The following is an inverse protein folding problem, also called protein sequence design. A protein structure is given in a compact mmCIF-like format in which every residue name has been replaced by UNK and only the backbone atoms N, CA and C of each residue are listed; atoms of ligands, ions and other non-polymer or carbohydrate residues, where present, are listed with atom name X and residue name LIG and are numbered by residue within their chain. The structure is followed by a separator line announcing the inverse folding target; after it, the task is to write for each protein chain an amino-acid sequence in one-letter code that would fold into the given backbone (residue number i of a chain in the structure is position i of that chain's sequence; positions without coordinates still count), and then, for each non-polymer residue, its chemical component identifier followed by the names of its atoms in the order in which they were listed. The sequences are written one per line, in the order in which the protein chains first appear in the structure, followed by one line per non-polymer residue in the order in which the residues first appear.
data_IF_439646200900
#
_entry.id   IF_439646200900
#
_cell.length_a   1.000
_cell.length_b   1.000
_cell.length_c   1.000
_cell.angle_alpha   90.00
_cell.angle_beta   90.00
_cell.angle_gamma   90.00
#
_symmetry.space_group_name_H-M   'P 1'
#
loop_
_entity.id
_entity.type
_entity.pdbx_description
1 polymer ?
#
# COMPACT_ATOMS: atom_id res chain seq x y z
N UNK A 1 -20.60 35.60 20.82
CA UNK A 1 -19.62 35.96 19.91
C UNK A 1 -19.02 34.23 19.17
N UNK A 2 -20.01 34.06 18.24
CA UNK A 2 -20.30 32.76 17.60
C UNK A 2 -18.69 32.56 16.99
N UNK A 3 -17.43 32.14 17.22
CA UNK A 3 -16.34 31.62 16.04
C UNK A 3 -17.21 30.74 14.47
N UNK A 4 -16.55 31.45 13.54
CA UNK A 4 -17.05 31.17 12.45
C UNK A 4 -15.90 29.83 12.14
N UNK A 5 -16.73 28.87 11.27
CA UNK A 5 -15.68 27.55 10.86
C UNK A 5 -14.62 28.17 9.89
N UNK A 6 -13.57 27.62 10.11
CA UNK A 6 -12.44 27.75 9.03
C UNK A 6 -13.05 27.79 7.67
N UNK A 7 -12.84 28.64 6.85
CA UNK A 7 -12.97 28.40 5.50
C UNK A 7 -12.53 27.14 4.97
N UNK A 8 -13.45 26.89 4.20
CA UNK A 8 -13.24 25.68 3.19
C UNK A 8 -12.17 25.75 1.74
N UNK A 9 -11.30 25.41 2.23
CA UNK A 9 -10.09 25.83 0.90
C UNK A 9 -11.00 25.18 -0.33
N UNK A 10 -11.09 26.28 -1.27
CA UNK A 10 -11.80 25.93 -2.22
C UNK A 10 -11.00 24.70 -3.03
N UNK A 11 -11.48 23.61 -3.17
CA UNK A 11 -11.05 22.27 -3.87
C UNK A 11 -10.56 22.94 -5.59
N UNK A 12 -9.13 23.00 -5.87
CA UNK A 12 -8.95 23.53 -7.20
C UNK A 12 -9.31 22.25 -7.95
N UNK A 13 -9.13 22.34 -9.32
CA UNK A 13 -9.41 21.37 -10.69
C UNK A 13 -8.58 19.89 -10.56
N UNK A 14 -9.01 19.02 -10.41
CA UNK A 14 -8.26 17.73 -10.23
C UNK A 14 -7.30 17.73 -11.07
N UNK A 15 -5.71 18.23 -10.39
CA UNK A 15 -4.60 18.15 -11.23
C UNK A 15 -4.79 16.87 -11.95
N UNK A 16 -4.71 16.77 -13.15
CA UNK A 16 -4.60 15.45 -13.92
C UNK A 16 -3.37 15.09 -13.39
N UNK A 17 -3.60 13.38 -12.69
CA UNK A 17 -2.05 12.62 -12.90
C UNK A 17 -0.92 12.61 -13.64
N UNK A 18 -0.45 13.67 -13.58
CA UNK A 18 0.82 13.81 -14.96
C UNK A 18 1.99 12.64 -14.63
N UNK A 19 2.01 11.87 -13.64
CA UNK A 19 2.89 10.84 -13.45
C UNK A 19 2.42 9.10 -12.65
N UNK A 20 2.54 8.24 -13.11
CA UNK A 20 2.75 6.50 -12.82
C UNK A 20 3.12 6.77 -11.40
N UNK A 21 2.57 5.95 -10.46
CA UNK A 21 3.57 5.74 -8.78
C UNK A 21 4.61 4.99 -8.93
N UNK A 22 5.42 5.34 -8.40
CA UNK A 22 6.56 4.48 -8.09
C UNK A 22 6.52 3.73 -7.44
N UNK A 23 7.64 2.57 -7.38
CA UNK A 23 7.94 1.25 -6.80
C UNK A 23 8.49 1.48 -5.28
N UNK A 24 7.63 1.74 -4.14
CA UNK A 24 8.87 1.82 -3.16
C UNK A 24 8.70 0.58 -2.04
N UNK A 25 7.67 -0.63 -2.07
CA UNK A 25 8.01 -1.85 -1.66
C UNK A 25 8.31 -2.84 -2.53
N UNK A 26 9.61 -3.91 -2.30
CA UNK A 26 9.44 -4.86 -2.90
C UNK A 26 8.44 -5.93 -3.58
N UNK A 27 8.88 -6.17 -4.93
CA UNK A 27 7.40 -7.09 -6.01
C UNK A 27 8.26 -8.01 -6.54
N UNK A 28 7.01 -9.25 -6.54
CA UNK A 28 7.01 -10.05 -7.03
C UNK A 28 5.89 -10.50 -8.57
N UNK A 29 6.88 -10.65 -9.72
CA UNK A 29 5.81 -10.84 -11.07
C UNK A 29 5.38 -12.01 -11.36
N UNK A 30 4.38 -12.62 -10.53
CA UNK A 30 4.46 -14.01 -10.06
C UNK A 30 4.03 -15.23 -11.71
N UNK A 31 3.48 -14.62 -12.64
CA UNK A 31 3.17 -15.31 -14.09
C UNK A 31 3.77 -14.32 -15.24
N UNK A 32 4.79 -13.56 -15.21
CA UNK A 32 4.85 -12.86 -16.38
C UNK A 32 4.35 -11.34 -16.58
N UNK A 33 3.65 -11.12 -15.04
CA UNK A 33 2.72 -10.23 -15.57
C UNK A 33 3.82 -9.22 -15.28
N UNK A 34 3.43 -7.72 -16.32
CA UNK A 34 4.23 -6.63 -16.34
C UNK A 34 3.36 -5.33 -15.79
N UNK A 35 4.11 -4.37 -15.17
CA UNK A 35 3.32 -3.16 -14.96
C UNK A 35 4.37 -2.28 -15.46
N UNK A 36 3.25 -1.01 -16.09
CA UNK A 36 4.59 0.21 -16.78
C UNK A 36 4.57 1.11 -14.77
N UNK A 37 6.03 1.02 -14.52
CA UNK A 37 6.01 1.84 -13.54
C UNK A 37 7.45 2.76 -13.64
N UNK A 38 7.41 3.80 -13.03
CA UNK A 38 8.74 4.62 -13.24
C UNK A 38 9.82 4.21 -12.81
N UNK A 39 11.00 3.70 -13.24
CA UNK A 39 12.33 4.17 -13.07
C UNK A 39 12.43 2.47 -13.42
N UNK A 40 13.55 1.77 -12.97
CA UNK A 40 14.29 0.70 -13.18
C UNK A 40 14.72 -0.07 -12.50
N UNK A 41 14.84 -1.20 -11.67
CA UNK A 41 15.77 -1.61 -10.47
C UNK A 41 16.88 -1.22 -10.36
N UNK A 42 17.18 -1.25 -9.16
CA UNK A 42 18.73 -1.04 -9.03
C UNK A 42 19.11 0.45 -9.45
N UNK A 43 18.50 1.11 -10.02
CA UNK A 43 18.71 2.77 -10.33
C UNK A 43 19.09 3.73 -9.10
N UNK A 44 19.63 4.26 -9.05
CA UNK A 44 19.84 5.70 -8.14
C UNK A 44 18.35 6.73 -8.30
N UNK A 45 18.01 6.82 -6.97
CA UNK A 45 16.66 7.65 -7.13
C UNK A 45 16.91 9.18 -7.56
N UNK A 46 15.69 9.21 -8.44
CA UNK A 46 15.71 10.95 -9.06
C UNK A 46 15.15 11.18 -7.83
N UNK A 47 15.16 12.63 -7.48
CA UNK A 47 14.45 13.56 -6.13
C UNK A 47 14.76 14.94 -6.91
N UNK A 48 14.17 15.28 -8.26
CA UNK A 48 14.25 16.45 -8.39
C UNK A 48 12.99 16.99 -8.55
N UNK A 49 11.85 16.58 -7.97
CA UNK A 49 10.46 17.12 -8.22
C UNK A 49 9.98 17.43 -7.32
N UNK A 50 9.03 18.00 -6.83
CA UNK A 50 8.10 18.39 -5.36
C UNK A 50 8.91 17.27 -4.30
N UNK A 51 8.76 17.97 -3.09
CA UNK A 51 9.09 16.85 -1.80
C UNK A 51 8.38 17.92 -0.70
N UNK A 52 7.74 17.07 0.53
CA UNK A 52 7.59 18.24 1.73
C UNK A 52 7.99 17.29 2.81
N UNK A 53 8.11 18.57 3.84
CA UNK A 53 8.69 18.09 5.03
C UNK A 53 7.77 17.15 5.75
N UNK A 54 8.17 15.72 6.39
CA UNK A 54 7.21 14.50 7.37
C UNK A 54 8.24 14.38 8.70
N UNK A 55 7.57 14.71 9.33
CA UNK A 55 7.87 14.60 11.05
C UNK A 55 7.33 13.78 12.12
N UNK A 56 6.41 12.38 11.73
CA UNK A 56 5.41 12.14 12.06
C UNK A 56 4.10 11.89 11.81
N UNK A 57 2.97 11.38 12.79
CA UNK A 57 1.50 12.11 12.71
C UNK A 57 1.23 12.65 14.18
N UNK A 58 0.13 12.82 13.96
CA UNK A 58 -0.61 13.55 15.09
C UNK A 58 -2.06 12.75 15.23
N UNK A 59 -2.55 12.69 16.62
CA UNK A 59 -3.99 11.93 16.76
C UNK A 59 -3.49 10.60 17.19
N UNK A 60 -4.55 9.78 17.16
CA UNK A 60 -4.80 8.32 17.58
C UNK A 60 -5.93 8.03 16.48
N UNK A 61 -5.74 6.57 15.92
CA UNK A 61 -6.80 5.57 15.18
C UNK A 61 -8.17 6.04 15.57
N UNK A 62 -9.21 6.34 14.55
CA UNK A 62 -9.64 6.62 13.48
C UNK A 62 -8.49 7.87 12.72
N UNK A 63 -8.39 8.86 13.43
CA UNK A 63 -8.25 9.88 13.40
C UNK A 63 -6.49 10.36 13.56
N UNK A 64 -5.75 9.90 12.66
CA UNK A 64 -4.70 9.94 12.60
C UNK A 64 -4.20 11.24 11.78
N UNK A 65 -3.25 12.04 11.37
CA UNK A 65 -3.11 13.09 10.51
C UNK A 65 -1.74 12.56 10.36
N UNK A 66 -1.15 13.40 8.95
CA UNK A 66 0.55 13.18 9.17
C UNK A 66 0.56 14.70 9.54
N UNK A 67 2.12 14.58 10.54
CA UNK A 67 2.88 15.93 10.51
C UNK A 67 3.40 16.25 9.62
N UNK A 68 3.24 16.99 8.71
CA UNK A 68 3.88 17.50 7.43
C UNK A 68 4.00 18.99 6.85
N UNK A 69 4.62 19.52 6.25
CA UNK A 69 4.33 20.74 5.50
C UNK A 69 5.30 20.79 4.06
N UNK A 70 4.65 21.76 3.10
CA UNK A 70 5.10 21.59 1.78
C UNK A 70 6.14 22.81 2.43
N UNK A 71 7.41 22.92 1.50
CA UNK A 71 8.62 23.98 1.68
C UNK A 71 7.75 25.51 1.21
N UNK A 72 8.39 26.23 2.03
CA UNK A 72 8.39 27.55 1.36
C UNK A 72 8.50 27.89 0.44
N UNK A 73 7.88 28.36 -0.62
CA UNK A 73 8.85 28.89 -2.13
C UNK A 73 9.82 29.58 -1.62
N UNK A 74 9.53 30.86 -1.05
CA UNK A 74 10.69 31.73 -0.55
C UNK A 74 11.71 31.60 -0.25
N UNK A 75 11.79 30.74 1.22
CA UNK A 75 12.43 30.14 2.19
C UNK A 75 12.09 28.68 2.29
N UNK A 76 13.07 27.88 1.89
CA UNK A 76 12.52 26.39 2.07
C UNK A 76 13.07 25.41 3.51
N UNK A 77 13.78 26.27 3.84
CA UNK A 77 14.37 25.93 5.15
C UNK A 77 12.97 26.00 6.37
N UNK A 78 11.96 26.80 5.89
CA UNK A 78 10.77 26.67 6.64
C UNK A 78 9.21 26.08 5.91
N UNK A 79 8.18 26.22 6.47
CA UNK A 79 7.03 25.34 5.68
C UNK A 79 6.38 26.55 5.40
N UNK A 80 5.53 26.28 3.96
CA UNK A 80 4.48 27.31 3.25
C UNK A 80 3.51 27.97 3.63
N UNK A 81 3.94 29.16 3.82
CA UNK A 81 2.39 30.29 4.77
C UNK A 81 1.64 30.27 3.56
N UNK A 82 1.63 30.21 2.49
CA UNK A 82 0.87 30.50 1.38
C UNK A 82 0.33 31.99 1.14
N UNK A 83 1.77 32.75 1.33
CA UNK A 83 1.81 34.36 0.89
C UNK A 83 3.16 34.44 0.33
N UNK A 84 2.63 34.50 -1.16
CA UNK A 84 3.99 34.74 -2.07
C UNK A 84 4.86 35.88 -1.92
N UNK A 85 6.22 36.01 -1.82
CA UNK A 85 7.52 36.80 -1.69
C UNK A 85 7.42 36.91 -0.05
N UNK A 86 6.77 35.94 0.75
CA UNK A 86 7.49 35.98 2.18
C UNK A 86 7.26 34.43 3.00
N UNK A 87 8.08 34.81 3.79
CA UNK A 87 7.75 33.22 4.74
C UNK A 87 7.90 33.58 6.05
N UNK A 88 7.19 32.83 7.26
CA UNK A 88 7.18 33.00 8.70
C UNK A 88 8.08 31.83 8.96
N UNK A 89 9.36 32.79 9.91
CA UNK A 89 9.88 31.90 10.37
C UNK A 89 9.85 31.10 11.37
N UNK A 90 8.54 31.19 12.04
CA UNK A 90 7.94 30.58 13.28
C UNK A 90 7.62 28.83 12.50
N UNK A 91 7.39 28.70 11.41
CA UNK A 91 6.43 28.07 10.79
C UNK A 91 7.98 26.95 10.76
N UNK A 92 8.89 26.48 11.67
CA UNK A 92 10.16 25.37 11.39
C UNK A 92 9.45 23.97 11.43
N UNK A 93 9.58 23.46 10.35
CA UNK A 93 9.59 21.78 10.22
C UNK A 93 9.56 21.08 11.34
N UNK A 94 8.91 20.20 11.58
CA UNK A 94 9.05 19.48 13.17
C UNK A 94 8.80 20.29 14.60
N UNK A 95 8.63 21.41 14.38
CA UNK A 95 7.88 22.42 15.44
C UNK A 95 6.85 22.92 14.96
N UNK A 96 5.64 22.51 16.02
CA UNK A 96 6.03 21.39 17.44
C UNK A 96 6.31 19.99 17.12
N UNK A 97 6.54 19.08 17.88
CA UNK A 97 6.68 18.07 17.64
C UNK A 97 5.54 16.99 17.25
N UNK A 98 5.37 16.20 16.44
CA UNK A 98 4.38 15.61 16.40
C UNK A 98 4.14 14.86 17.80
N UNK A 99 3.00 14.32 17.89
CA UNK A 99 2.70 13.36 18.79
C UNK A 99 2.96 11.98 18.63
N UNK A 100 2.78 11.59 17.66
CA UNK A 100 3.99 10.72 17.30
C UNK A 100 5.05 10.41 16.18
N UNK A 101 6.12 10.79 16.95
CA UNK A 101 7.45 12.00 16.27
C UNK A 101 7.90 10.48 15.69
N UNK A 102 8.71 10.95 14.48
CA UNK A 102 9.59 10.56 13.79
C UNK A 102 10.87 11.24 13.37
N UNK A 103 11.44 10.93 12.70
CA UNK A 103 13.04 11.41 12.03
C UNK A 103 12.38 12.34 10.86
N UNK A 104 12.55 13.80 11.20
CA UNK A 104 12.24 14.56 10.36
C UNK A 104 13.38 14.80 9.10
N UNK A 105 12.52 14.33 7.94
CA UNK A 105 12.95 13.94 6.60
C UNK A 105 12.42 14.80 5.70
N UNK A 106 12.92 14.85 4.26
CA UNK A 106 11.92 15.12 3.28
C UNK A 106 11.47 14.21 2.26
N UNK A 107 10.33 14.27 2.14
CA UNK A 107 9.38 13.36 1.85
C UNK A 107 9.29 13.44 0.05
N UNK A 108 9.78 12.93 -0.77
CA UNK A 108 9.77 13.29 -2.27
C UNK A 108 8.14 12.69 -2.89
N UNK A 109 7.36 13.30 -3.25
CA UNK A 109 6.21 12.86 -3.81
C UNK A 109 6.34 11.85 -4.79
N UNK A 110 5.16 10.92 -4.71
CA UNK A 110 5.41 9.26 -5.61
C UNK A 110 4.87 9.88 -6.72
N UNK A 111 3.74 11.06 -7.38
CA UNK A 111 3.21 11.37 -7.98
C UNK A 111 3.90 12.54 -8.80
N UNK A 112 4.87 12.63 -9.05
CA UNK A 112 5.52 14.06 -9.90
C UNK A 112 6.53 13.01 -11.06
N UNK A 113 6.47 13.68 -11.78
CA UNK A 113 7.30 13.40 -13.02
C UNK A 113 9.21 13.44 -12.77
N UNK A 114 9.19 14.30 -11.74
CA UNK A 114 11.00 14.81 -11.79
C UNK A 114 11.10 13.49 -10.62
N UNK A 115 10.30 12.72 -10.02
CA UNK A 115 10.92 12.11 -8.97
C UNK A 115 10.41 10.73 -9.43
N UNK A 116 11.28 9.57 -9.56
CA UNK A 116 11.97 8.56 -9.77
C UNK A 116 12.55 7.70 -9.03
N UNK A 117 12.29 6.72 -8.63
CA UNK A 117 12.64 5.31 -7.87
C UNK A 117 11.92 4.11 -8.49
N UNK A 118 12.79 2.34 -7.62
CA UNK A 118 11.87 1.36 -7.99
C UNK A 118 12.79 0.50 -6.83
N UNK A 119 11.84 0.30 -6.12
CA UNK A 119 12.65 -0.86 -5.01
C UNK A 119 13.03 -2.20 -5.75
N UNK A 120 13.00 -2.95 -4.96
CA UNK A 120 13.60 -4.60 -6.01
C UNK A 120 12.36 -4.85 -6.44
N UNK A 121 12.38 -5.58 -7.34
CA UNK A 121 11.53 -6.30 -7.92
C UNK A 121 11.98 -8.14 -8.94
N UNK A 122 11.22 -9.08 -8.92
CA UNK A 122 12.03 -10.04 -9.42
C UNK A 122 10.67 -10.75 -10.36
N UNK A 123 11.17 -11.04 -11.21
CA UNK A 123 10.12 -11.91 -12.07
C UNK A 123 10.39 -13.37 -11.75
N UNK A 124 9.28 -13.99 -10.96
CA UNK A 124 9.15 -15.24 -10.97
C UNK A 124 8.61 -16.06 -11.58
N UNK A 125 8.03 -16.25 -12.67
CA UNK A 125 7.32 -16.65 -13.33
C UNK A 125 7.84 -18.02 -14.34
N UNK A 126 9.09 -17.82 -14.40
CA UNK A 126 9.73 -18.71 -15.59
C UNK A 126 10.04 -19.93 -14.32
N UNK A 127 9.55 -20.41 -13.58
CA UNK A 127 10.51 -21.23 -12.45
C UNK A 127 9.39 -22.37 -12.09
N UNK A 128 10.13 -23.69 -11.93
CA UNK A 128 9.43 -24.70 -11.57
C UNK A 128 9.15 -24.65 -10.06
N UNK A 129 9.00 -23.60 -9.25
CA UNK A 129 9.26 -23.61 -7.67
C UNK A 129 7.64 -22.47 -7.90
N UNK A 130 6.62 -22.74 -7.11
CA UNK A 130 5.42 -21.96 -6.85
C UNK A 130 5.71 -20.81 -6.19
N UNK A 131 4.94 -19.94 -6.60
CA UNK A 131 4.84 -18.84 -5.40
C UNK A 131 4.28 -18.83 -4.29
N UNK A 132 4.59 -18.52 -3.09
CA UNK A 132 3.71 -18.58 -2.10
C UNK A 132 2.98 -17.69 -1.50
N UNK A 133 1.74 -17.45 -0.77
CA UNK A 133 1.50 -16.01 -0.18
C UNK A 133 1.33 -16.72 0.89
N UNK A 134 1.94 -15.97 2.04
CA UNK A 134 2.37 -16.16 3.19
C UNK A 134 0.83 -15.01 3.78
N UNK A 135 1.09 -14.12 3.32
CA UNK A 135 0.04 -13.22 3.86
C UNK A 135 -0.93 -12.53 2.88
N UNK A 136 -2.28 -12.21 3.47
CA UNK A 136 -3.10 -11.43 2.38
C UNK A 136 -3.67 -10.79 3.18
N UNK A 137 -3.56 -8.60 2.80
CA UNK A 137 -3.97 -7.61 2.88
C UNK A 137 -5.36 -7.48 1.74
N UNK A 138 -6.28 -7.14 2.99
CA UNK A 138 -7.54 -6.96 2.04
C UNK A 138 -8.63 -5.93 2.84
N UNK A 139 -7.78 -5.27 3.57
CA UNK A 139 -8.64 -4.13 4.57
C UNK A 139 -7.94 -2.67 4.34
N UNK A 140 -9.06 -1.76 3.40
CA UNK A 140 -9.40 -0.78 5.05
C UNK A 140 -11.13 -0.87 4.61
N UNK A 141 -11.86 -0.87 3.89
CA UNK A 141 -13.10 -0.62 3.58
C UNK A 141 -13.97 -1.54 4.36
N UNK A 142 -13.56 -3.03 4.55
CA UNK A 142 -14.25 -4.09 5.66
C UNK A 142 -14.26 -3.49 6.83
N UNK A 143 -13.35 -2.55 7.49
CA UNK A 143 -13.04 -2.51 8.61
C UNK A 143 -13.86 -1.10 9.28
N UNK A 144 -13.24 -0.17 8.43
CA UNK A 144 -13.73 1.28 8.67
C UNK A 144 -15.22 1.87 8.95
N UNK A 145 -16.04 1.38 7.81
CA UNK A 145 -17.11 1.79 8.11
C UNK A 145 -18.99 0.87 8.54
N UNK A 146 -19.44 1.54 8.34
CA UNK A 146 -20.96 0.93 9.33
C UNK A 146 -21.84 0.87 7.84
N UNK A 147 -22.10 -0.65 7.21
CA UNK A 147 -22.37 -1.15 6.12
C UNK A 147 -23.87 -0.97 6.49
N UNK A 148 -24.75 -0.72 5.53
CA UNK A 148 -26.32 -0.91 5.25
C UNK A 148 -25.89 -1.76 3.89
N UNK A 149 -27.61 -2.36 3.90
CA UNK A 149 -28.09 -3.87 2.83
C UNK A 149 -28.55 -2.91 1.30
N UNK A 150 -27.55 -1.65 0.87
CA UNK A 150 -27.64 -1.16 -0.09
C UNK A 150 -26.22 -0.69 -0.41
N UNK A 151 -25.13 -0.49 0.45
CA UNK A 151 -23.56 -0.38 0.65
C UNK A 151 -23.28 -1.31 -0.58
N UNK A 152 -22.10 -0.74 -1.23
CA UNK A 152 -21.88 -1.09 -2.43
C UNK A 152 -19.80 -0.90 -1.72
N UNK A 153 -19.38 -2.30 -1.23
CA UNK A 153 -18.19 -2.48 -0.71
C UNK A 153 -17.03 -2.53 -1.53
N UNK A 154 -16.02 -2.22 -1.84
CA UNK A 154 -14.76 -2.05 -2.37
C UNK A 154 -13.41 -2.84 -1.40
N UNK A 155 -12.98 -3.95 -2.03
CA UNK A 155 -12.05 -4.42 -1.21
C UNK A 155 -10.99 -4.37 -2.44
N UNK A 156 -9.62 -3.72 -1.52
CA UNK A 156 -8.37 -3.91 -1.84
C UNK A 156 -7.75 -5.26 -1.91
N UNK A 157 -7.19 -6.06 -2.25
CA UNK A 157 -6.87 -7.26 -1.90
C UNK A 157 -4.83 -6.76 -2.30
N UNK A 158 -3.64 -7.17 -1.34
CA UNK A 158 -2.61 -7.16 -1.38
C UNK A 158 -2.13 -8.74 -1.10
N UNK A 159 -1.44 -9.22 -2.14
CA UNK A 159 -0.79 -10.23 -1.36
C UNK A 159 0.58 -9.90 -1.00
N UNK A 160 1.06 -10.76 -0.12
CA UNK A 160 2.37 -11.08 0.19
C UNK A 160 2.89 -12.26 0.32
N UNK A 161 4.43 -12.41 0.06
CA UNK A 161 5.43 -12.76 0.31
C UNK A 161 6.07 -13.12 1.40
N UNK A 162 6.39 -13.38 2.38
CA UNK A 162 8.21 -13.57 3.06
C UNK A 162 9.09 -13.51 2.76
N UNK A 163 10.06 -13.00 2.04
CA UNK A 163 11.37 -12.88 1.62
C UNK A 163 13.11 -13.71 2.32
N UNK A 164 12.69 -13.45 4.09
CA UNK A 164 13.61 -13.54 5.21
C UNK A 164 12.81 -14.69 6.03
N UNK A 165 12.82 -15.93 6.29
CA UNK A 165 12.52 -17.01 6.73
C UNK A 165 13.75 -18.14 7.74
N UNK A 166 14.16 -18.10 8.45
CA UNK A 166 15.21 -18.79 8.93
C UNK A 166 15.44 -20.31 8.66
N UNK A 167 13.96 -20.92 8.02
CA UNK A 167 13.45 -21.99 7.74
C UNK A 167 12.35 -21.88 7.23
N UNK A 168 12.15 -23.06 5.85
CA UNK A 168 11.26 -23.23 4.38
C UNK A 168 10.37 -23.51 5.53
N UNK A 169 9.14 -23.07 5.43
CA UNK A 169 7.87 -23.59 6.10
C UNK A 169 7.38 -24.41 5.36
N UNK A 170 7.79 -24.70 4.01
CA UNK A 170 7.45 -25.65 2.69
C UNK A 170 7.99 -25.69 2.07
N UNK A 171 8.53 -27.59 2.08
CA UNK A 171 9.71 -28.15 1.31
C UNK A 171 10.07 -27.92 0.28
N UNK A 172 9.31 -27.12 -0.31
CA UNK A 172 9.80 -26.27 -2.05
C UNK A 172 9.74 -24.82 -1.92
N UNK A 173 9.15 -24.37 -0.99
CA UNK A 173 9.33 -22.55 -0.85
C UNK A 173 10.21 -21.61 -1.99
N UNK A 174 10.02 -20.69 -2.53
CA UNK A 174 11.02 -19.94 -2.51
C UNK A 174 11.09 -18.97 -1.90
N UNK A 175 12.77 -18.48 -1.38
CA UNK A 175 12.85 -17.56 -0.62
C UNK A 175 13.84 -16.32 -1.24
N UNK A 176 13.50 -15.66 -0.68
CA UNK A 176 13.95 -13.85 -1.15
C UNK A 176 15.42 -13.99 -0.65
N UNK A 177 15.70 -14.47 0.08
CA UNK A 177 17.49 -15.04 0.49
C UNK A 177 17.44 -14.92 1.76
N UNK A 178 18.74 -14.44 2.33
CA UNK A 178 18.70 -14.18 3.52
C UNK A 178 19.61 -12.46 3.57
N UNK A 179 19.07 -11.76 2.30
CA UNK A 179 19.07 -10.58 2.46
C UNK A 179 18.13 -9.95 1.97
N UNK A 180 17.92 -8.33 2.92
CA UNK A 180 16.60 -7.71 3.11
C UNK A 180 16.96 -7.12 1.36
N UNK A 181 15.79 -7.20 0.74
CA UNK A 181 15.56 -6.44 -0.40
C UNK A 181 15.18 -5.22 -0.54
N UNK A 182 15.75 -4.20 -1.56
CA UNK A 182 15.57 -2.68 -1.41
C UNK A 182 13.98 -2.25 -1.43
N UNK A 183 13.91 -1.91 -0.14
CA UNK A 183 12.85 -1.16 0.02
C UNK A 183 12.97 0.51 0.60
N UNK A 184 12.18 1.16 -0.09
CA UNK A 184 12.32 2.26 0.41
C UNK A 184 11.45 2.90 1.06
N UNK A 185 11.60 3.86 2.54
CA UNK A 185 10.34 4.29 3.20
C UNK A 185 9.40 5.03 3.00
N UNK A 186 8.33 4.98 2.86
CA UNK A 186 7.34 6.12 2.54
C UNK A 186 7.07 6.77 3.83
N UNK A 187 6.42 8.20 3.44
CA UNK A 187 5.79 9.38 4.54
C UNK A 187 4.59 9.29 3.92
N UNK A 188 3.95 9.35 4.67
CA UNK A 188 1.87 10.20 4.67
C UNK A 188 2.52 11.62 4.73
N UNK A 189 2.17 12.17 3.62
CA UNK A 189 2.08 13.80 3.84
C UNK A 189 1.04 14.94 3.72
N UNK A 190 0.08 13.73 2.74
CA UNK A 190 -1.42 14.85 3.41
C UNK A 190 -2.47 14.20 2.41
N UNK A 191 -3.82 14.19 2.99
CA UNK A 191 -4.73 14.11 2.24
C UNK A 191 -5.65 12.70 2.91
N UNK A 192 -6.45 12.05 2.37
CA UNK A 192 -7.05 10.43 2.91
C UNK A 192 -7.77 9.79 1.86
N UNK A 193 -7.56 8.21 2.08
CA UNK A 193 -8.04 7.82 0.75
C UNK A 193 -8.00 7.41 -0.82
N UNK A 194 -9.03 8.47 -1.68
CA UNK A 194 -7.87 8.71 -2.83
C UNK A 194 -7.47 9.92 -2.74
N UNK A 195 -7.21 10.63 -2.21
CA UNK A 195 -6.87 12.20 -1.93
C UNK A 195 -5.17 11.85 -1.68
N UNK A 196 -5.21 11.10 -1.11
CA UNK A 196 -4.04 10.64 -0.23
C UNK A 196 -2.97 10.67 -0.97
N UNK A 197 -1.36 11.15 -0.43
CA UNK A 197 -0.20 11.75 -0.94
C UNK A 197 1.05 11.02 -0.02
N UNK A 198 1.52 10.20 -0.95
CA UNK A 198 2.75 9.90 0.22
C UNK A 198 4.24 9.87 -0.51
N UNK A 199 5.48 10.12 -0.13
CA UNK A 199 6.81 10.41 -0.95
C UNK A 199 8.06 9.57 -0.11
N UNK A 200 8.31 9.44 -0.79
CA UNK A 200 10.04 8.39 -0.60
C UNK A 200 11.07 9.75 0.73
N UNK A 201 10.79 9.22 2.00
CA UNK A 201 11.53 9.68 2.63
C UNK A 201 13.19 9.69 2.25
N UNK A 202 13.79 11.01 2.46
CA UNK A 202 15.39 10.82 2.27
C UNK A 202 15.50 12.37 3.51
N UNK A 203 17.15 11.09 3.84
CA UNK A 203 18.08 12.24 5.05
C UNK A 203 19.10 13.00 4.65
N UNK A 204 19.83 13.04 5.63
CA UNK A 204 20.87 13.54 4.86
C UNK A 204 22.08 13.20 4.47
N UNK A 205 22.28 11.37 4.61
CA UNK A 205 22.50 10.07 3.99
C UNK A 205 21.96 9.69 3.23
N UNK A 206 20.80 10.19 2.67
CA UNK A 206 20.11 9.95 1.00
C UNK A 206 19.08 8.88 1.77
N UNK A 207 18.33 8.22 0.62
CA UNK A 207 16.78 7.98 0.61
C UNK A 207 16.86 6.59 2.12
N UNK A 208 15.63 6.67 3.45
CA UNK A 208 15.70 5.80 3.59
C UNK A 208 15.18 5.06 3.07
N UNK A 209 15.80 3.28 3.72
CA UNK A 209 15.63 2.13 3.57
C UNK A 209 14.43 1.68 4.28
N UNK A 210 13.42 0.68 3.96
CA UNK A 210 12.36 -0.26 4.83
C UNK A 210 12.90 -1.25 5.26
N UNK A 211 12.04 -2.38 5.92
CA UNK A 211 12.25 -3.62 6.28
C UNK A 211 12.92 -4.57 5.35
N UNK A 212 12.64 -4.56 3.83
CA UNK A 212 12.44 -5.62 2.86
C UNK A 212 12.75 -6.46 3.51
N UNK A 213 12.45 -7.29 3.74
CA UNK A 213 11.37 -8.49 4.29
C UNK A 213 10.31 -9.72 3.80
N UNK A 214 9.65 -8.13 2.94
CA UNK A 214 8.54 -9.03 3.02
C UNK A 214 8.06 -8.61 0.85
N UNK A 215 7.53 -9.24 0.22
CA UNK A 215 7.05 -8.67 -1.48
C UNK A 215 6.13 -8.79 -1.61
N UNK A 216 5.16 -7.84 -2.18
CA UNK A 216 3.67 -7.66 -2.93
C UNK A 216 4.00 -8.79 -3.30
N UNK A 217 3.10 -9.47 -4.35
CA UNK A 217 3.18 -10.11 -5.51
C UNK A 217 1.54 -9.91 -5.99
N UNK A 218 2.48 -9.52 -7.27
CA UNK A 218 1.34 -9.85 -8.47
C UNK A 218 1.06 -10.82 -9.17
N UNK A 219 0.05 -10.79 -9.29
CA UNK A 219 -0.74 -12.36 -9.56
C UNK A 219 -1.77 -12.62 -10.55
N UNK A 220 -1.71 -12.79 -12.01
CA UNK A 220 -2.83 -12.42 -13.03
C UNK A 220 -4.33 -13.94 -12.42
N UNK A 221 -3.36 -14.73 -11.63
CA UNK A 221 -3.99 -16.41 -11.11
C UNK A 221 -4.87 -16.05 -9.76
N UNK A 222 -4.60 -15.08 -9.52
CA UNK A 222 -5.55 -14.73 -8.14
C UNK A 222 -6.83 -14.10 -8.11
N UNK A 223 -7.74 -15.30 -7.45
CA UNK A 223 -9.34 -14.48 -7.19
C UNK A 223 -10.02 -14.25 -6.24
N UNK A 224 -10.77 -13.79 -6.07
CA UNK A 224 -11.54 -13.30 -4.87
C UNK A 224 -12.81 -14.37 -5.06
N UNK A 225 -12.69 -15.19 -4.29
CA UNK A 225 -14.63 -15.99 -4.39
C UNK A 225 -15.19 -16.11 -3.19
N UNK A 226 -16.79 -15.77 -3.33
CA UNK A 226 -17.29 -15.95 -2.14
C UNK A 226 -18.20 -16.58 -2.52
N UNK A 227 -18.41 -17.28 -1.15
CA UNK A 227 -19.23 -18.58 -1.11
C UNK A 227 -19.84 -18.54 0.29
N UNK A 228 -21.72 -19.21 0.13
CA UNK A 228 -22.10 -19.06 1.55
C UNK A 228 -22.19 -20.56 2.05
N UNK A 229 -21.40 -20.88 3.44
CA UNK A 229 -22.18 -22.05 3.88
C UNK A 229 -23.58 -22.15 4.32
N UNK A 230 -24.02 -23.67 4.50
CA UNK A 230 -25.07 -23.95 4.10
C UNK A 230 -25.22 -25.04 5.39
N UNK A 231 -24.47 -24.65 6.40
CA UNK A 231 -24.20 -25.19 7.77
C UNK A 231 -23.50 -24.50 8.17
N UNK A 232 -23.54 -24.48 9.74
CA UNK A 232 -22.66 -23.76 11.03
C UNK A 232 -20.86 -23.74 10.69
N UNK A 233 -19.78 -23.01 10.85
CA UNK A 233 -19.19 -22.95 10.52
C UNK A 233 -18.15 -23.91 11.71
N UNK A 234 -18.69 -24.46 12.61
CA UNK A 234 -18.01 -25.75 13.03
C UNK A 234 -18.51 -26.87 12.44
N UNK A 235 -18.95 -27.00 11.16
CA UNK A 235 -19.78 -28.50 10.94
C UNK A 235 -18.01 -29.06 10.50
N UNK A 236 -17.82 -30.75 11.21
CA UNK A 236 -16.32 -31.07 10.64
C UNK A 236 -16.84 -31.51 9.75
N UNK A 237 -17.60 -31.55 8.72
CA UNK A 237 -17.45 -32.18 7.48
C UNK A 237 -17.12 -30.65 6.45
N UNK A 238 -17.22 -29.90 7.14
CA UNK A 238 -16.45 -28.37 6.11
C UNK A 238 -14.98 -28.63 5.74
N UNK A 239 -14.50 -29.67 6.43
CA UNK A 239 -12.95 -29.88 6.65
C UNK A 239 -12.60 -31.04 4.93
N UNK A 240 -13.80 -31.50 4.44
CA UNK A 240 -13.91 -32.19 3.15
C UNK A 240 -14.41 -31.72 1.91
N UNK A 241 -14.21 -30.12 2.22
CA UNK A 241 -14.09 -29.73 1.12
C UNK A 241 -13.01 -29.53 0.05
N UNK A 242 -13.16 -29.88 -1.35
CA UNK A 242 -12.54 -29.82 -2.16
C UNK A 242 -12.21 -28.32 -2.70
N UNK A 243 -11.27 -27.85 -3.53
CA UNK A 243 -10.94 -27.02 -4.29
C UNK A 243 -10.56 -26.93 -5.60
N UNK A 244 -11.79 -26.66 -6.34
CA UNK A 244 -11.50 -26.57 -7.60
C UNK A 244 -11.27 -25.11 -8.58
N UNK A 245 -10.12 -24.99 -8.65
CA UNK A 245 -9.18 -24.21 -9.97
C UNK A 245 -10.27 -23.24 -10.47
N UNK A 246 -10.74 -22.01 -10.65
CA UNK A 246 -11.75 -21.38 -10.86
C UNK A 246 -13.05 -21.15 -10.97
N UNK A 247 -13.39 -22.61 -10.03
CA UNK A 247 -14.90 -22.17 -9.49
C UNK A 247 -14.60 -22.32 -7.93
N UNK A 248 -14.31 -22.51 -7.44
CA UNK A 248 -14.24 -22.25 -5.69
C UNK A 248 -14.10 -23.56 -5.15
N UNK A 249 -14.81 -23.70 -3.95
CA UNK A 249 -14.89 -24.98 -2.69
C UNK A 249 -16.34 -25.40 -3.08
N UNK A 250 -15.96 -26.69 -3.09
CA UNK A 250 -17.16 -28.06 -4.00
C UNK A 250 -17.49 -28.95 -2.95
N UNK A 251 -18.26 -29.71 -3.04
CA UNK A 251 -18.35 -30.69 -2.01
C UNK A 251 -17.59 -31.79 -3.13
N UNK A 252 -17.26 -33.29 -2.40
CA UNK A 252 -16.49 -34.51 -3.62
C UNK A 252 -17.55 -34.71 -4.60
N UNK A 253 -16.73 -35.45 -5.95
CA UNK A 253 -18.01 -35.94 -6.48
C UNK A 253 -19.26 -36.78 -6.19
N UNK A 254 -20.26 -36.54 -5.98
CA UNK A 254 -21.06 -37.85 -5.64
C UNK A 254 -22.06 -37.75 -3.76
N UNK A 255 -21.07 -36.72 -3.96
CA UNK A 255 -21.37 -36.25 -2.01
C UNK A 255 -23.09 -35.90 -2.27
N UNK A 256 -23.71 -36.61 -1.42
CA UNK A 256 -25.76 -36.11 -1.14
C UNK A 256 -25.71 -35.32 0.16
N UNK A 257 -24.50 -34.38 0.15
CA UNK A 257 -24.98 -33.53 1.66
C UNK A 257 -24.16 -31.91 0.94
N UNK A 258 -24.76 -31.11 1.11
CA UNK A 258 -24.84 -29.65 0.15
C UNK A 258 -24.19 -28.84 1.78
N UNK A 259 -22.74 -28.62 2.14
CA UNK A 259 -22.55 -27.77 3.04
C UNK A 259 -22.06 -26.73 2.04
N UNK A 260 -21.78 -26.38 1.22
CA UNK A 260 -21.46 -24.71 0.56
C UNK A 260 -22.69 -24.10 -0.71
N UNK A 261 -22.66 -23.45 -1.16
CA UNK A 261 -23.67 -22.62 -2.88
C UNK A 261 -22.37 -22.45 -3.57
N UNK A 262 -22.78 -23.03 -4.76
CA UNK A 262 -21.65 -22.08 -6.02
C UNK A 262 -21.58 -20.21 -5.33
N UNK A 263 -20.32 -20.21 -5.88
CA UNK A 263 -20.16 -18.92 -5.90
C UNK A 263 -21.21 -17.70 -6.20
N UNK A 264 -21.34 -16.62 -4.94
CA UNK A 264 -21.76 -15.74 -5.27
C UNK A 264 -21.56 -14.64 -5.64
N UNK A 265 -19.97 -14.85 -5.72
CA UNK A 265 -19.03 -13.89 -6.28
C UNK A 265 -17.71 -14.75 -6.56
N UNK A 266 -16.95 -14.74 -7.74
CA UNK A 266 -15.64 -15.36 -8.00
C UNK A 266 -15.26 -14.49 -9.08
N UNK A 267 -14.40 -13.85 -9.05
CA UNK A 267 -13.45 -13.08 -10.05
C UNK A 267 -12.21 -13.07 -9.58
N UNK A 268 -10.97 -12.53 -11.00
CA UNK A 268 -9.87 -12.06 -10.44
C UNK A 268 -9.90 -11.00 -9.69
N UNK A 269 -8.77 -10.82 -9.19
CA UNK A 269 -8.12 -10.00 -8.18
C UNK A 269 -7.55 -8.84 -8.59
N UNK A 270 -6.92 -8.92 -9.43
CA UNK A 270 -5.89 -7.64 -10.57
C UNK A 270 -6.81 -7.15 -11.40
N UNK A 271 -7.04 -5.84 -11.16
CA UNK A 271 -7.29 -4.80 -11.94
C UNK A 271 -6.47 -3.57 -11.91
#
# INVERSE_FOLDING_TARGET
MVLAPPAAMAKGPPTTETAGNNLSFPVIWAEGVTKAVPGTPGMVPLSGGAWWYSWGTNGADPNIVPASCAPDPDNKDFCDNGIPGTFNAALVPGTPPADNPMPLVKAYLQKDAKNTWQAASADWSGEDVPVSVDWIDWGDNLESNDWYTRSQVRTEVVLFEDLMEETPDEPNGRDGGTEPWLEYAMRHVSGWGIDEVHGMAVDAAGPVLGAGNQATIYSNCARFTIQKLLVKRDNASLADLVWVPGSGWTEEVGSTVNLINEPIFNKAVYE
#
